data_IF_987636585459
#
_entry.id   IF_987636585459
#
_cell.length_a   1.000
_cell.length_b   1.000
_cell.length_c   1.000
_cell.angle_alpha   90.00
_cell.angle_beta   90.00
_cell.angle_gamma   90.00
#
_symmetry.space_group_name_H-M   'P 1'
#
loop_
_entity.id
_entity.type
_entity.pdbx_description
1 polymer ?
#
# COMPACT_ATOMS: atom_id res chain seq x y z
N UNK A 1 -1.82 10.30 16.15
CA UNK A 1 -1.28 9.98 15.02
C UNK A 1 -0.59 11.15 13.87
N UNK A 2 -0.86 12.58 14.20
CA UNK A 2 0.86 13.34 13.66
C UNK A 2 1.33 13.59 14.43
N UNK A 3 1.87 13.62 16.02
CA UNK A 3 3.34 13.06 16.11
C UNK A 3 4.07 11.98 16.24
N UNK A 4 3.16 10.88 15.80
CA UNK A 4 4.60 9.65 15.31
C UNK A 4 5.00 9.61 13.27
N UNK A 5 3.99 10.76 12.88
CA UNK A 5 4.52 11.16 11.39
C UNK A 5 5.59 11.90 11.88
N UNK A 6 5.58 13.05 12.93
CA UNK A 6 7.15 13.88 12.64
C UNK A 6 7.79 13.11 13.12
N UNK A 7 7.44 12.06 14.38
CA UNK A 7 8.71 11.10 14.89
C UNK A 7 9.37 10.44 13.63
N UNK A 8 8.45 9.67 12.91
CA UNK A 8 9.12 9.25 11.79
C UNK A 8 9.87 10.20 10.95
N UNK A 9 9.74 11.44 10.53
CA UNK A 9 10.40 12.34 9.65
C UNK A 9 11.57 12.40 10.26
N UNK A 10 11.60 12.88 11.69
CA UNK A 10 12.56 12.99 12.32
C UNK A 10 13.91 12.08 11.92
N UNK A 11 13.52 10.58 12.46
CA UNK A 11 14.43 10.08 12.42
C UNK A 11 15.57 9.42 10.93
N UNK A 12 14.21 9.81 9.76
CA UNK A 12 14.94 10.12 8.28
C UNK A 12 15.80 10.87 8.30
N UNK A 13 15.80 12.59 8.83
CA UNK A 13 16.44 13.76 8.57
C UNK A 13 18.14 13.51 9.52
N UNK A 14 17.42 13.16 10.93
CA UNK A 14 18.30 12.89 11.42
C UNK A 14 19.94 11.44 10.62
N UNK A 15 19.34 10.91 9.54
CA UNK A 15 20.18 9.72 9.35
C UNK A 15 20.48 10.72 7.81
N UNK A 16 20.16 11.86 7.41
CA UNK A 16 20.95 13.05 6.38
C UNK A 16 19.75 12.29 5.39
N UNK A 17 18.59 12.24 5.22
CA UNK A 17 17.89 11.96 4.33
C UNK A 17 17.30 13.27 3.80
N UNK A 18 17.13 13.48 2.98
CA UNK A 18 15.93 14.68 2.41
C UNK A 18 14.62 14.31 2.07
N UNK A 19 13.88 14.33 2.60
CA UNK A 19 12.74 13.46 3.05
C UNK A 19 11.65 14.57 2.06
N UNK A 20 11.12 14.11 0.78
CA UNK A 20 10.24 15.00 0.09
C UNK A 20 8.55 14.37 0.65
N UNK A 21 8.71 13.37 0.83
CA UNK A 21 7.31 13.05 1.23
C UNK A 21 7.33 11.88 2.44
N UNK A 22 6.28 11.26 3.01
CA UNK A 22 6.09 10.59 3.92
C UNK A 22 4.37 10.58 4.52
N UNK A 23 3.95 9.40 3.93
CA UNK A 23 3.01 8.90 4.34
C UNK A 23 2.18 7.75 5.22
N UNK A 24 1.54 7.83 5.97
CA UNK A 24 0.56 6.19 6.90
C UNK A 24 0.47 5.06 5.78
N UNK A 25 0.79 4.27 5.84
CA UNK A 25 0.80 2.85 5.60
C UNK A 25 0.10 1.71 6.54
N UNK A 26 -0.74 0.94 6.05
CA UNK A 26 -0.78 -0.14 6.63
C UNK A 26 -2.18 0.02 7.36
N UNK A 27 -2.41 -0.64 8.80
CA UNK A 27 -3.63 -1.25 9.75
C UNK A 27 -4.49 0.36 10.01
N UNK A 28 -3.50 1.49 10.78
CA UNK A 28 -3.72 2.75 10.85
C UNK A 28 -4.38 3.81 9.69
N UNK A 29 -4.33 3.73 8.79
CA UNK A 29 -4.42 4.20 7.71
C UNK A 29 -6.04 3.40 7.52
N UNK A 30 -6.77 2.46 7.52
CA UNK A 30 -7.54 1.52 7.09
C UNK A 30 -8.43 1.20 8.16
N UNK A 31 -8.02 2.51 9.64
CA UNK A 31 -9.34 2.10 10.84
C UNK A 31 -9.41 0.68 11.10
N UNK A 32 -8.21 -0.08 10.86
CA UNK A 32 -8.18 -1.65 11.39
C UNK A 32 -6.68 -1.70 12.17
N UNK A 33 -6.09 -1.05 12.76
CA UNK A 33 -5.25 -0.37 14.09
C UNK A 33 -5.74 -0.84 15.05
N UNK A 34 -5.30 -1.68 16.01
CA UNK A 34 -5.20 -1.88 17.68
C UNK A 34 -4.27 -1.31 18.37
N UNK A 35 -4.19 -1.35 19.67
CA UNK A 35 -3.49 -1.10 20.89
C UNK A 35 -1.90 -1.39 20.19
N UNK A 36 -1.74 -2.66 19.75
CA UNK A 36 -0.82 -3.24 19.57
C UNK A 36 -0.37 -3.40 18.10
N UNK A 37 -0.75 -2.36 17.27
CA UNK A 37 -0.53 -2.27 15.85
C UNK A 37 0.82 -1.51 15.92
N UNK A 38 1.64 -1.72 14.77
CA UNK A 38 2.76 -0.94 14.19
C UNK A 38 2.52 0.41 13.56
N UNK A 39 3.37 1.22 13.47
CA UNK A 39 2.98 2.56 12.78
C UNK A 39 3.77 2.24 11.68
N UNK A 40 3.73 2.26 10.19
CA UNK A 40 4.10 1.35 8.83
C UNK A 40 4.11 3.04 8.17
N UNK A 41 5.01 3.52 7.71
CA UNK A 41 5.54 4.29 7.08
C UNK A 41 5.82 4.22 5.49
N UNK A 42 5.18 4.61 4.66
CA UNK A 42 6.17 5.01 3.22
C UNK A 42 6.78 6.32 2.74
N UNK A 43 7.83 6.57 2.97
CA UNK A 43 8.84 7.68 2.56
C UNK A 43 9.68 7.78 1.43
N UNK A 44 9.63 9.36 0.65
CA UNK A 44 9.99 9.69 -0.42
C UNK A 44 11.06 10.45 0.08
N UNK A 45 12.24 10.06 -0.59
CA UNK A 45 13.34 10.76 -0.48
C UNK A 45 14.10 11.51 -1.88
N UNK A 46 14.76 12.52 -1.95
CA UNK A 46 15.84 12.94 -2.97
C UNK A 46 16.84 12.36 -2.48
N UNK A 47 17.33 11.52 -3.39
CA UNK A 47 18.70 10.72 -3.66
C UNK A 47 19.93 12.01 -4.04
N UNK A 48 21.22 11.46 -3.18
CA UNK A 48 22.22 12.91 -3.36
C UNK A 48 22.38 12.88 -5.01
N UNK A 49 23.03 13.71 -4.81
CA UNK A 49 23.90 13.73 -6.91
C UNK A 49 24.73 12.40 -7.09
N UNK A 50 25.91 12.18 -5.46
CA UNK A 50 26.56 11.73 -5.48
C UNK A 50 25.94 9.92 -6.44
N UNK A 51 24.64 9.64 -5.25
CA UNK A 51 23.70 8.37 -5.43
C UNK A 51 23.61 8.37 -7.06
N UNK A 52 22.99 9.03 -7.47
CA UNK A 52 22.22 9.67 -9.02
C UNK A 52 23.48 9.32 -9.76
N UNK A 53 24.86 10.01 -9.78
CA UNK A 53 26.02 9.50 -10.32
C UNK A 53 26.04 8.23 -11.25
N UNK A 54 26.61 7.48 -9.32
CA UNK A 54 27.04 6.25 -9.11
C UNK A 54 25.67 5.01 -9.50
N UNK A 55 24.44 5.86 -9.43
CA UNK A 55 23.36 4.48 -10.06
C UNK A 55 22.87 3.81 -8.58
N UNK A 56 23.26 4.40 -7.33
CA UNK A 56 23.14 3.92 -6.16
C UNK A 56 21.61 4.07 -5.71
N UNK A 57 20.67 2.95 -5.26
CA UNK A 57 19.11 2.89 -5.23
C UNK A 57 18.84 3.14 -4.09
N UNK A 58 18.36 4.39 -3.37
CA UNK A 58 17.50 4.27 -1.50
C UNK A 58 16.55 2.99 -1.89
N UNK A 59 16.37 2.07 -1.68
CA UNK A 59 15.51 1.20 -1.35
C UNK A 59 15.26 0.20 -0.03
N UNK A 60 15.18 0.61 1.17
CA UNK A 60 15.32 0.32 2.47
C UNK A 60 14.02 0.25 3.37
N UNK A 61 14.07 -0.63 4.23
CA UNK A 61 12.93 -0.14 5.27
C UNK A 61 14.21 0.17 6.41
N UNK A 62 13.12 1.20 6.96
CA UNK A 62 14.08 1.39 8.36
C UNK A 62 13.14 1.26 9.54
N UNK A 63 13.62 0.08 10.41
CA UNK A 63 13.21 -0.12 11.68
C UNK A 63 13.63 1.11 12.74
N UNK A 64 12.45 1.44 13.58
CA UNK A 64 11.90 2.25 14.80
C UNK A 64 11.69 1.23 15.47
N UNK A 65 11.61 1.93 17.00
CA UNK A 65 10.50 1.42 18.07
C UNK A 65 9.45 1.39 17.78
N UNK A 66 8.80 2.45 17.22
CA UNK A 66 7.12 2.65 16.74
C UNK A 66 6.59 1.61 15.64
N UNK A 67 7.71 0.74 15.29
CA UNK A 67 7.14 0.58 13.28
C UNK A 67 7.79 0.65 12.15
N UNK A 68 8.03 0.45 11.35
CA UNK A 68 8.35 0.60 10.04
C UNK A 68 8.49 1.91 8.80
N UNK A 69 9.81 2.34 8.38
CA UNK A 69 9.48 3.58 7.59
C UNK A 69 10.26 2.75 6.29
N UNK A 70 9.16 2.54 5.18
CA UNK A 70 9.53 2.21 3.97
C UNK A 70 10.26 3.25 2.74
N UNK A 71 11.33 3.23 2.91
CA UNK A 71 11.88 4.57 2.52
C UNK A 71 12.54 3.90 0.67
N UNK A 72 11.88 5.07 -0.18
CA UNK A 72 12.61 4.93 -1.27
C UNK A 72 13.08 6.25 -2.20
N UNK A 73 14.03 6.85 -2.87
CA UNK A 73 14.15 7.63 -3.75
C UNK A 73 13.18 8.06 -4.75
N UNK A 74 13.05 9.18 -4.85
CA UNK A 74 11.65 9.62 -6.00
C UNK A 74 11.82 8.74 -6.97
N UNK A 75 12.81 8.21 -7.92
CA UNK A 75 13.03 7.72 -8.88
C UNK A 75 12.71 6.28 -9.10
N UNK A 76 12.83 5.70 -7.81
CA UNK A 76 12.23 3.95 -7.19
C UNK A 76 11.03 4.55 -6.90
N UNK A 77 10.59 5.58 -6.88
CA UNK A 77 9.22 5.70 -6.29
C UNK A 77 8.00 5.92 -7.63
N UNK A 78 8.93 6.72 -8.17
CA UNK A 78 8.54 7.08 -9.39
C UNK A 78 8.27 5.77 -10.30
N UNK A 79 9.06 4.44 -10.78
CA UNK A 79 9.15 3.41 -11.01
C UNK A 79 7.96 2.86 -10.74
N UNK A 80 7.57 2.95 -9.46
CA UNK A 80 6.51 2.20 -9.08
C UNK A 80 5.19 2.79 -8.89
N UNK A 81 5.12 4.10 -9.07
CA UNK A 81 3.07 5.10 -9.89
C UNK A 81 3.61 4.50 -11.31
N UNK A 82 4.52 4.97 -12.10
CA UNK A 82 4.38 4.52 -13.43
C UNK A 82 4.04 2.61 -13.68
N UNK A 83 4.11 1.88 -12.83
CA UNK A 83 3.59 0.16 -12.65
C UNK A 83 2.60 0.14 -11.99
N UNK A 84 1.94 1.27 -11.58
CA UNK A 84 0.42 1.36 -11.09
C UNK A 84 0.39 0.49 -9.72
N UNK A 85 1.35 0.68 -9.28
CA UNK A 85 1.74 -0.30 -7.64
C UNK A 85 0.37 0.50 -6.64
N UNK A 86 -0.20 -0.43 -6.42
CA UNK A 86 -1.49 -0.25 -5.49
C UNK A 86 -1.13 0.25 -4.32
N UNK A 87 -0.27 -0.68 -3.51
CA UNK A 87 0.22 0.02 -2.03
C UNK A 87 1.41 1.43 -2.33
N UNK A 88 2.09 1.79 -3.15
CA UNK A 88 2.54 3.03 -3.33
C UNK A 88 1.54 4.04 -3.32
N UNK A 89 0.27 3.67 -4.35
CA UNK A 89 -0.64 5.18 -4.68
C UNK A 89 -1.47 4.72 -3.14
N UNK A 90 -1.62 3.95 -2.69
CA UNK A 90 -2.35 4.12 -1.34
C UNK A 90 -1.70 4.64 0.05
N UNK A 91 -0.67 4.51 -0.29
CA UNK A 91 0.11 5.50 0.60
C UNK A 91 0.34 7.33 0.57
N UNK A 92 0.58 7.35 -1.33
CA UNK A 92 0.41 8.65 -1.48
C UNK A 92 -1.18 9.02 -1.18
N UNK A 93 -2.32 8.54 -1.70
CA UNK A 93 -3.61 9.03 -1.53
C UNK A 93 -3.85 9.17 0.31
N UNK A 94 -3.20 8.87 1.06
CA UNK A 94 -3.44 8.58 2.77
C UNK A 94 -4.09 10.17 2.97
N UNK A 95 -4.54 10.46 4.04
CA UNK A 95 -4.53 12.18 4.11
C UNK A 95 -3.93 12.02 5.78
N UNK A 96 -3.05 11.26 5.83
CA UNK A 96 -1.81 11.29 7.20
C UNK A 96 -0.69 11.20 6.15
N UNK A 97 -0.53 12.50 6.29
CA UNK A 97 1.04 12.84 5.40
C UNK A 97 1.48 13.84 5.60
N UNK A 98 2.72 14.17 5.55
CA UNK A 98 3.71 15.31 5.29
C UNK A 98 4.23 15.47 3.71
N UNK A 99 3.71 16.44 3.04
CA UNK A 99 4.47 16.78 1.79
C UNK A 99 4.84 17.87 1.93
N UNK A 100 6.45 17.98 1.23
CA UNK A 100 7.33 18.59 0.99
C UNK A 100 8.01 19.22 -0.36
N UNK A 101 6.86 18.67 -1.38
CA UNK A 101 6.99 18.99 -2.51
C UNK A 101 7.36 20.15 -2.53
N UNK A 102 6.24 20.86 -2.13
CA UNK A 102 5.91 22.60 -3.00
C UNK A 102 7.56 23.08 -2.64
N UNK A 103 8.18 22.90 -1.33
CA UNK A 103 9.00 23.48 -0.80
C UNK A 103 10.42 23.19 -1.59
N UNK A 104 10.73 21.88 -1.75
CA UNK A 104 11.63 21.26 -2.27
C UNK A 104 11.97 21.54 -3.71
N UNK A 105 10.58 21.22 -4.19
CA UNK A 105 10.64 20.60 -5.89
C UNK A 105 9.71 21.43 -6.43
N UNK A 106 8.96 22.79 -5.84
CA UNK A 106 7.65 23.58 -6.57
C UNK A 106 6.87 22.96 -7.27
N UNK A 107 6.30 21.43 -6.67
CA UNK A 107 5.47 20.98 -6.53
C UNK A 107 5.16 20.28 -5.60
N UNK A 108 3.40 20.06 -4.59
CA UNK A 108 3.60 18.79 -3.99
C UNK A 108 3.56 17.49 -4.71
N UNK A 109 3.93 16.25 -4.12
CA UNK A 109 4.34 15.17 -4.38
C UNK A 109 3.19 14.35 -4.87
N UNK A 110 1.70 14.80 -4.01
CA UNK A 110 0.32 14.10 -4.35
C UNK A 110 -0.14 14.61 -5.93
N UNK A 111 0.25 16.34 -6.04
CA UNK A 111 -0.39 16.63 -7.06
C UNK A 111 0.68 16.01 -8.79
N UNK A 112 1.75 15.85 -8.34
CA UNK A 112 2.75 15.90 -9.30
C UNK A 112 2.69 14.11 -9.84
N UNK A 113 1.51 12.79 -8.75
CA UNK A 113 1.24 12.18 -9.33
C UNK A 113 -0.52 12.11 -9.35
N UNK A 114 -1.18 12.65 -9.20
CA UNK A 114 -2.91 13.25 -9.42
C UNK A 114 -3.33 12.19 -10.10
N UNK A 115 -2.88 12.09 -11.25
CA UNK A 115 -3.57 11.00 -12.17
C UNK A 115 -3.35 9.85 -12.09
N UNK A 116 -1.92 9.10 -11.47
CA UNK A 116 -1.44 8.03 -11.09
C UNK A 116 -2.80 7.36 -11.40
N UNK A 117 -2.86 6.09 -12.12
CA UNK A 117 -3.62 4.98 -12.11
C UNK A 117 -3.20 3.76 -11.58
N UNK A 118 -4.19 2.70 -11.37
CA UNK A 118 -3.60 1.35 -10.23
C UNK A 118 -4.04 0.68 -11.41
N UNK A 119 -2.95 -0.68 -11.46
CA UNK A 119 -2.63 -1.58 -11.90
C UNK A 119 -3.65 -2.67 -11.67
N UNK A 120 -5.21 -2.22 -11.72
CA UNK A 120 -6.48 -3.68 -11.30
C UNK A 120 -5.37 -5.16 -10.78
N UNK A 121 -5.23 -5.72 -12.55
CA UNK A 121 -4.57 -6.51 -12.66
C UNK A 121 -3.41 -7.07 -11.38
N UNK A 122 -2.51 -6.60 -11.28
CA UNK A 122 -1.94 -6.44 -9.93
C UNK A 122 -2.14 -7.24 -8.97
N UNK A 123 -3.39 -6.43 -8.67
CA UNK A 123 -3.95 -6.42 -7.30
C UNK A 123 -4.75 -7.94 -7.14
N UNK A 124 -5.36 -8.67 -8.28
CA UNK A 124 -5.60 -9.62 -8.50
C UNK A 124 -4.51 -10.89 -8.48
N UNK A 125 -3.46 -10.32 -8.78
CA UNK A 125 -2.16 -11.16 -8.43
C UNK A 125 -1.89 -11.21 -7.33
N UNK A 126 -2.37 -10.63 -6.59
CA UNK A 126 -1.56 -10.07 -5.15
C UNK A 126 -2.75 -10.77 -4.16
N UNK A 127 -4.00 -11.19 -4.81
CA UNK A 127 -5.42 -11.85 -4.19
C UNK A 127 -4.53 -13.11 -4.03
N UNK A 128 -3.84 -13.62 -5.40
CA UNK A 128 -2.94 -15.22 -5.63
C UNK A 128 -1.94 -15.83 -4.93
N UNK A 129 -1.25 -14.11 -4.62
CA UNK A 129 0.13 -14.65 -4.05
C UNK A 129 -0.05 -14.54 -2.45
N UNK A 130 -1.54 -14.12 -2.14
CA UNK A 130 -1.74 -14.12 -0.30
C UNK A 130 -2.33 -15.36 -0.42
N UNK A 131 -3.06 -15.82 -1.13
CA UNK A 131 -3.59 -17.42 -0.96
C UNK A 131 -2.22 -18.47 -1.04
N UNK A 132 -1.43 -18.46 -1.64
CA UNK A 132 -0.25 -18.96 -1.49
C UNK A 132 0.47 -18.81 0.03
N UNK A 133 0.52 -17.86 0.32
CA UNK A 133 1.02 -17.44 1.42
C UNK A 133 0.30 -17.38 2.52
N UNK A 134 -1.17 -18.13 2.71
CA UNK A 134 -2.01 -18.47 3.79
C UNK A 134 -1.23 -19.53 4.88
N UNK A 135 -1.16 -20.46 3.62
CA UNK A 135 -0.86 -22.04 4.02
C UNK A 135 0.80 -22.35 4.33
N UNK A 136 1.55 -21.17 3.55
CA UNK A 136 2.87 -21.32 3.62
C UNK A 136 3.72 -21.04 5.25
N UNK A 137 4.47 -21.98 5.42
CA UNK A 137 4.81 -21.64 6.94
C UNK A 137 6.35 -20.58 6.77
N UNK A 138 6.32 -19.61 6.97
CA UNK A 138 7.45 -19.12 7.08
C UNK A 138 7.91 -18.69 8.68
N UNK A 139 9.39 -18.83 8.78
CA UNK A 139 9.88 -19.12 10.05
C UNK A 139 9.47 -17.58 11.42
N UNK A 140 9.17 -16.74 10.56
CA UNK A 140 8.80 -15.37 11.39
C UNK A 140 7.35 -15.58 11.57
N UNK A 141 6.44 -16.67 11.30
CA UNK A 141 4.81 -17.41 11.49
C UNK A 141 4.87 -18.03 12.11
N UNK A 142 5.93 -19.31 12.67
CA UNK A 142 6.02 -20.05 13.22
C UNK A 142 4.60 -20.55 14.34
N UNK A 143 4.28 -19.25 15.01
CA UNK A 143 3.45 -19.64 16.80
C UNK A 143 1.87 -19.28 16.22
N UNK A 144 2.18 -18.16 14.75
CA UNK A 144 0.90 -18.33 13.78
C UNK A 144 0.40 -20.13 13.26
N UNK A 145 1.60 -20.00 12.88
CA UNK A 145 0.77 -22.31 12.12
C UNK A 145 1.03 -23.18 13.28
N UNK A 146 1.42 -22.93 14.45
CA UNK A 146 1.43 -24.08 15.38
C UNK A 146 -0.25 -23.94 16.01
N UNK A 147 -0.48 -22.45 15.92
CA UNK A 147 -2.25 -22.50 16.54
C UNK A 147 -3.51 -22.67 15.42
N UNK A 148 -2.91 -22.43 14.36
CA UNK A 148 -3.91 -22.15 13.31
C UNK A 148 -3.65 -23.13 11.88
N UNK A 149 -2.53 -23.47 11.68
CA UNK A 149 -2.53 -24.23 10.26
C UNK A 149 -1.77 -23.06 9.10
N UNK A 150 -2.28 -21.71 9.73
CA UNK A 150 -1.63 -20.90 8.64
C UNK A 150 -1.64 -19.19 9.21
N UNK A 151 -1.42 -18.39 8.43
CA UNK A 151 -1.05 -17.14 8.52
C UNK A 151 -2.22 -15.99 8.39
N UNK A 152 -3.00 -16.13 9.36
CA UNK A 152 -4.65 -15.25 9.19
C UNK A 152 -4.35 -13.92 8.57
N UNK A 153 -3.47 -12.98 8.75
CA UNK A 153 -2.83 -11.73 8.32
C UNK A 153 -3.28 -11.40 6.77
N UNK A 154 -2.78 -12.86 5.74
CA UNK A 154 -3.07 -12.95 4.32
C UNK A 154 -4.44 -12.84 4.27
N UNK A 155 -5.23 -13.69 5.04
CA UNK A 155 -6.83 -13.95 4.35
C UNK A 155 -7.16 -12.21 4.54
N UNK A 156 -7.04 -11.69 5.59
CA UNK A 156 -7.44 -10.09 5.86
C UNK A 156 -7.32 -9.12 4.80
N UNK A 157 -5.42 -9.26 4.18
CA UNK A 157 -5.23 -8.53 2.90
C UNK A 157 -5.96 -8.97 1.39
N UNK A 158 -6.24 -9.95 1.91
CA UNK A 158 -6.96 -10.42 0.36
C UNK A 158 -8.41 -10.49 0.19
N UNK A 159 -9.27 -10.06 1.30
CA UNK A 159 -10.51 -9.59 1.91
C UNK A 159 -10.23 -7.99 1.28
N UNK A 160 -9.46 -7.27 2.10
CA UNK A 160 -9.26 -6.02 1.55
C UNK A 160 -9.19 -5.83 -0.12
N UNK A 161 -7.81 -6.21 -0.56
CA UNK A 161 -7.95 -6.14 -2.10
C UNK A 161 -8.96 -6.96 -2.90
N UNK A 162 -9.52 -7.69 -2.90
CA UNK A 162 -11.14 -7.72 -3.20
C UNK A 162 -12.11 -6.96 -3.14
N UNK A 163 -12.04 -6.35 -1.68
CA UNK A 163 -13.84 -5.26 -1.63
C UNK A 163 -13.46 -3.98 -2.34
N UNK A 164 -12.12 -3.68 -2.83
CA UNK A 164 -11.61 -2.73 -3.41
C UNK A 164 -11.89 -2.56 -4.64
N UNK A 165 -11.77 -4.15 -5.19
CA UNK A 165 -11.95 -4.87 -6.83
C UNK A 165 -13.19 -4.65 -7.16
N UNK A 166 -13.95 -5.07 -6.17
CA UNK A 166 -15.72 -5.07 -6.11
C UNK A 166 -15.91 -3.42 -5.90
N UNK A 167 -15.90 -2.47 -5.50
CA UNK A 167 -16.21 -1.41 -5.16
C UNK A 167 -15.81 -0.57 -6.77
N UNK A 168 -14.80 -0.62 -6.95
CA UNK A 168 -14.63 -0.14 -8.40
C UNK A 168 -15.65 -0.91 -9.69
N UNK A 169 -15.82 -2.20 -9.84
CA UNK A 169 -16.72 -2.88 -10.79
C UNK A 169 -17.98 -2.22 -10.98
N UNK A 170 -18.22 -1.20 -9.46
CA UNK A 170 -19.62 -0.61 -9.45
C UNK A 170 -19.61 0.43 -9.93
N UNK A 171 -18.66 0.98 -10.04
CA UNK A 171 -18.37 2.66 -10.04
C UNK A 171 -16.91 2.88 -10.96
N UNK A 172 -16.80 1.96 -12.15
CA UNK A 172 -15.53 2.56 -12.99
C UNK A 172 -15.05 3.65 -13.23
N UNK A 173 -15.94 4.84 -13.81
CA UNK A 173 -15.23 6.07 -13.80
C UNK A 173 -15.25 6.88 -12.61
N UNK A 174 -15.55 6.65 -11.35
CA UNK A 174 -15.68 7.41 -10.78
C UNK A 174 -14.53 6.95 -9.80
N UNK A 175 -13.92 5.93 -9.80
CA UNK A 175 -13.15 5.29 -8.55
C UNK A 175 -11.91 6.31 -8.26
N UNK A 176 -11.72 7.41 -7.91
CA UNK A 176 -10.74 8.01 -7.39
C UNK A 176 -10.90 7.05 -6.34
N UNK A 177 -8.95 6.58 -6.16
CA UNK A 177 -8.36 5.77 -4.78
C UNK A 177 -8.65 6.74 -3.70
N UNK A 178 -9.89 6.84 -3.22
CA UNK A 178 -10.43 7.88 -1.78
C UNK A 178 -10.12 6.28 -0.99
N UNK A 179 -9.44 6.61 0.04
CA UNK A 179 -8.83 5.93 0.63
C UNK A 179 -9.93 5.19 2.18
N UNK A 180 -10.24 4.07 1.95
CA UNK A 180 -11.04 3.01 2.20
C UNK A 180 -10.42 3.04 3.39
N UNK A 181 -11.19 3.75 4.96
CA UNK A 181 -11.70 3.16 5.99
C UNK A 181 -12.84 2.25 6.21
N UNK A 182 -12.76 1.01 7.42
CA UNK A 182 -13.61 0.38 7.74
C UNK A 182 -14.14 0.83 8.96
N UNK A 183 -15.96 1.07 8.57
CA UNK A 183 -16.43 1.19 10.15
C UNK A 183 -16.89 -0.52 10.51
N UNK A 184 -17.87 0.14 11.58
CA UNK A 184 -18.56 -0.63 12.06
C UNK A 184 -19.12 -1.99 11.34
N UNK A 185 -19.78 -1.63 10.29
CA UNK A 185 -20.37 -2.37 9.14
C UNK A 185 -19.27 -3.37 8.50
N UNK A 186 -17.75 -2.99 8.57
CA UNK A 186 -16.58 -3.74 7.48
C UNK A 186 -17.14 -4.80 6.45
N UNK A 187 -16.74 -5.50 5.80
CA UNK A 187 -17.29 -5.96 4.89
C UNK A 187 -17.73 -7.20 4.76
N UNK A 188 -19.09 -7.07 3.77
CA UNK A 188 -20.22 -8.19 3.52
C UNK A 188 -19.62 -8.71 2.20
N UNK A 189 -20.07 -10.14 2.19
CA UNK A 189 -20.16 -10.15 0.23
C UNK A 189 -20.84 -11.47 0.57
N UNK A 190 -21.26 -12.22 -0.63
CA UNK A 190 -22.12 -13.50 -0.98
C UNK A 190 -21.88 -14.56 -1.46
N UNK A 191 -20.91 -15.54 -1.35
CA UNK A 191 -20.67 -16.43 -1.61
C UNK A 191 -21.92 -17.51 -2.46
N UNK A 192 -22.04 -17.76 -4.03
CA UNK A 192 -22.71 -18.53 -4.62
C UNK A 192 -22.34 -19.69 -4.50
N UNK A 193 -22.44 -21.09 -3.93
CA UNK A 193 -21.95 -22.17 -3.90
C UNK A 193 -22.34 -22.99 -5.14
N UNK A 194 -21.08 -23.22 -5.85
CA UNK A 194 -20.91 -24.01 -7.22
C UNK A 194 -21.92 -24.88 -7.28
N UNK A 195 -22.06 -25.85 -6.03
CA UNK A 195 -23.03 -27.26 -6.08
C UNK A 195 -24.82 -27.21 -6.31
N UNK A 196 -25.41 -25.87 -5.87
CA UNK A 196 -26.70 -25.83 -6.68
C UNK A 196 -27.06 -24.30 -6.32
N UNK A 197 -27.08 -24.31 -7.82
CA UNK A 197 -27.43 -22.39 -7.91
C UNK A 197 -28.22 -21.93 -7.26
N UNK A 198 -29.08 -22.78 -6.08
CA UNK A 198 -29.80 -22.55 -5.18
C UNK A 198 -29.87 -21.96 -3.54
N UNK A 199 -28.39 -21.74 -3.46
CA UNK A 199 -27.64 -22.08 -2.30
C UNK A 199 -26.38 -20.77 -2.09
N UNK A 200 -27.10 -19.57 -1.53
CA UNK A 200 -25.87 -18.39 -1.19
C UNK A 200 -25.58 -18.41 0.19
N UNK A 201 -24.74 -17.79 0.03
CA UNK A 201 -24.44 -17.97 1.73
C UNK A 201 -23.50 -16.67 1.83
N UNK A 202 -23.83 -15.67 2.80
CA UNK A 202 -23.78 -14.26 3.07
C UNK A 202 -22.99 -14.52 4.30
N UNK A 203 -21.16 -13.78 3.77
CA UNK A 203 -20.55 -13.69 4.75
C UNK A 203 -20.18 -12.03 5.06
N UNK A 204 -20.09 -11.92 6.62
CA UNK A 204 -19.86 -10.16 7.21
C UNK A 204 -18.57 -10.44 7.69
N UNK A 205 -17.56 -9.63 7.85
CA UNK A 205 -17.10 -9.79 8.65
C UNK A 205 -17.04 -7.91 9.26
N UNK A 206 -17.17 -7.92 10.19
CA UNK A 206 -17.57 -6.74 11.44
C UNK A 206 -16.18 -5.83 10.87
N UNK A 207 -15.74 -5.04 11.41
CA UNK A 207 -14.66 -4.23 11.64
C UNK A 207 -13.37 -5.16 12.84
N UNK A 208 -14.13 -5.71 13.98
CA UNK A 208 -13.73 -6.22 14.83
C UNK A 208 -12.89 -7.75 14.77
N UNK A 209 -13.79 -8.06 13.47
CA UNK A 209 -13.21 -9.64 12.82
C UNK A 209 -12.21 -9.45 11.96
N UNK A 210 -12.18 -8.13 11.15
CA UNK A 210 -10.84 -7.72 10.44
C UNK A 210 -9.88 -7.44 11.01
N UNK A 211 -9.41 -6.80 12.84
CA UNK A 211 -8.80 -6.35 13.45
C UNK A 211 -8.40 -7.91 13.87
N UNK A 212 -9.23 -9.00 14.07
CA UNK A 212 -8.82 -10.11 14.40
C UNK A 212 -8.14 -10.91 13.72
N UNK A 213 -8.18 -10.46 12.89
CA UNK A 213 -7.99 -12.17 11.49
C UNK A 213 -6.20 -11.42 11.40
N UNK A 214 -5.66 -10.62 11.95
CA UNK A 214 -4.51 -10.02 11.79
C UNK A 214 -3.90 -10.87 13.00
N UNK A 215 -4.08 -11.73 13.44
CA UNK A 215 -3.40 -12.55 14.33
C UNK A 215 -4.30 -14.18 14.95
N UNK A 216 -5.30 -14.47 14.40
CA UNK A 216 -6.40 -15.14 14.33
C UNK A 216 -6.98 -15.45 13.60
N UNK A 217 -8.06 -16.78 13.17
CA UNK A 217 -8.68 -17.03 12.30
C UNK A 217 -10.07 -16.62 13.14
N UNK A 218 -11.17 -16.24 12.17
CA UNK A 218 -12.11 -15.70 13.07
C UNK A 218 -13.03 -16.82 12.44
N UNK A 219 -12.83 -17.80 11.71
CA UNK A 219 -14.04 -18.99 11.47
C UNK A 219 -12.64 -20.41 11.29
N UNK A 220 -13.48 -21.93 10.80
CA UNK A 220 -12.81 -22.74 10.77
C UNK A 220 -11.72 -22.63 9.68
N UNK A 221 -10.30 -23.25 9.52
CA UNK A 221 -9.28 -22.95 8.31
C UNK A 221 -9.75 -23.56 7.06
N UNK A 222 -10.70 -24.89 6.87
CA UNK A 222 -11.20 -25.22 5.70
C UNK A 222 -12.20 -24.15 5.05
N UNK A 223 -13.38 -23.67 5.73
CA UNK A 223 -13.94 -22.63 5.26
C UNK A 223 -13.29 -21.63 5.28
N UNK A 224 -12.23 -20.99 5.97
CA UNK A 224 -11.35 -19.90 5.40
C UNK A 224 -11.11 -19.97 4.19
N UNK A 225 -10.31 -21.05 4.18
CA UNK A 225 -9.66 -21.69 2.55
C UNK A 225 -10.95 -21.68 1.30
N UNK A 226 -12.16 -21.79 1.50
CA UNK A 226 -13.18 -21.76 0.50
C UNK A 226 -13.77 -20.31 0.63
N UNK A 227 -13.43 -19.72 1.13
CA UNK A 227 -14.05 -18.58 0.87
C UNK A 227 -13.38 -17.66 0.04
N UNK A 228 -11.44 -18.17 0.07
CA UNK A 228 -10.19 -17.15 -0.01
C UNK A 228 -10.35 -17.88 -1.58
N UNK A 229 -10.61 -19.02 -2.07
CA UNK A 229 -10.50 -19.96 -3.47
C UNK A 229 -11.47 -18.79 -4.06
N UNK A 230 -13.23 -18.66 -3.66
CA UNK A 230 -13.72 -17.78 -4.21
C UNK A 230 -13.17 -16.37 -4.40
N UNK A 231 -13.02 -15.71 -3.21
CA UNK A 231 -12.31 -14.34 -3.85
C UNK A 231 -11.35 -14.30 -4.70
N UNK A 232 -10.18 -15.59 -5.61
CA UNK A 232 -9.59 -15.29 -5.81
C UNK A 232 -10.63 -15.62 -7.43
N UNK A 233 -11.27 -16.38 -7.71
CA UNK A 233 -11.89 -16.73 -8.80
C UNK A 233 -12.66 -15.03 -9.28
N UNK A 234 -13.11 -14.89 -8.20
CA UNK A 234 -14.57 -13.53 -8.17
C UNK A 234 -13.59 -12.38 -8.67
N UNK A 235 -12.43 -12.28 -8.10
CA UNK A 235 -11.27 -10.79 -8.25
C UNK A 235 -10.99 -10.97 -9.61
N UNK A 236 -11.35 -11.55 -10.61
CA UNK A 236 -11.05 -11.85 -11.94
C UNK A 236 -12.02 -11.41 -12.82
N UNK A 237 -12.98 -11.89 -12.15
CA UNK A 237 -14.70 -11.31 -13.15
C UNK A 237 -14.44 -9.97 -13.18
N UNK A 238 -14.33 -9.54 -11.85
CA UNK A 238 -14.76 -7.65 -11.61
C UNK A 238 -13.55 -6.80 -12.65
N UNK A 239 -12.74 -7.68 -13.31
CA UNK A 239 -12.02 -6.76 -14.23
C UNK A 239 -12.50 -7.43 -16.25
N UNK A 240 -13.00 -6.43 -16.53
CA UNK A 240 -12.93 -6.36 -18.42
C UNK A 240 -12.02 -7.66 -18.82
N UNK A 241 -12.56 -8.74 -19.81
CA UNK A 241 -11.51 -9.83 -20.06
C UNK A 241 -10.53 -9.16 -21.22
N UNK A 242 -10.79 -7.88 -21.13
CA UNK A 242 -9.86 -7.29 -22.39
C UNK A 242 -8.97 -6.08 -21.17
N UNK A 243 -9.15 -6.36 -20.21
CA UNK A 243 -8.47 -5.10 -19.33
C UNK A 243 -6.79 -5.18 -19.71
N UNK A 244 -6.89 -3.90 -20.23
CA UNK A 244 -5.19 -3.64 -20.43
C UNK A 244 -4.79 -2.52 -19.46
N UNK A 245 -3.63 -2.71 -18.38
CA UNK A 245 -3.42 -1.58 -17.77
C UNK A 245 -2.61 -0.51 -18.77
N UNK A 246 -2.70 0.51 -18.58
CA UNK A 246 -2.58 1.40 -19.49
C UNK A 246 -2.05 2.55 -18.47
N UNK A 247 -0.15 2.37 -18.11
CA UNK A 247 0.51 3.14 -17.15
C UNK A 247 0.83 4.57 -17.87
N UNK A 248 1.04 5.43 -17.03
CA UNK A 248 1.45 6.62 -16.86
C UNK A 248 2.95 7.05 -16.55
N UNK A 249 4.18 8.02 -17.32
CA UNK A 249 4.84 7.74 -17.73
C UNK A 249 5.70 8.79 -17.01
N UNK A 250 5.31 9.42 -15.12
CA UNK A 250 6.17 10.61 -14.86
C UNK A 250 8.14 10.88 -15.02
N UNK A 251 8.51 9.87 -15.48
CA UNK A 251 10.30 9.84 -15.49
C UNK A 251 10.58 11.00 -15.98
N UNK A 252 10.16 11.35 -17.15
CA UNK A 252 11.24 12.70 -17.69
C UNK A 252 10.26 14.12 -16.67
N UNK A 253 9.51 14.32 -16.06
CA UNK A 253 8.60 15.32 -15.29
C UNK A 253 9.68 15.44 -13.90
N UNK A 254 9.71 13.83 -13.21
CA UNK A 254 10.44 13.83 -12.08
C UNK A 254 12.10 14.17 -12.38
N UNK A 255 12.61 13.75 -13.50
CA UNK A 255 14.16 14.00 -13.70
C UNK A 255 14.27 15.84 -13.93
N UNK A 256 13.57 15.97 -14.68
CA UNK A 256 13.87 17.64 -14.87
C UNK A 256 13.34 18.40 -13.28
N UNK A 257 12.64 17.81 -12.29
CA UNK A 257 12.19 18.43 -10.91
C UNK A 257 13.73 18.06 -10.08
N UNK A 258 14.07 17.26 -10.34
CA UNK A 258 16.02 16.87 -9.79
C UNK A 258 16.72 17.86 -10.24
N UNK A 259 16.78 18.08 -11.61
CA UNK A 259 17.82 18.84 -12.06
C UNK A 259 17.30 20.32 -11.41
N UNK A 260 16.61 20.81 -11.87
CA UNK A 260 16.38 22.33 -11.19
C UNK A 260 16.32 22.21 -9.82
N UNK A 261 16.37 21.16 -8.75
CA UNK A 261 16.66 21.23 -7.49
C UNK A 261 17.69 21.34 -6.96
N UNK A 262 19.04 20.81 -7.65
CA UNK A 262 20.14 19.96 -7.63
C UNK A 262 20.99 21.27 -8.38
N UNK A 263 20.30 21.55 -9.79
CA UNK A 263 20.83 23.41 -10.24
C UNK A 263 20.20 24.85 -8.89
N UNK A 264 19.42 24.74 -8.01
CA UNK A 264 19.24 25.71 -7.26
C UNK A 264 20.42 25.40 -5.95
N UNK A 265 20.02 24.13 -5.40
CA UNK A 265 21.01 24.03 -4.25
C UNK A 265 22.63 24.37 -4.75
N UNK A 266 23.23 23.77 -5.84
CA UNK A 266 24.62 24.56 -6.05
C UNK A 266 25.17 26.01 -6.11
N UNK A 267 24.02 26.12 -6.53
CA UNK A 267 24.24 27.98 -6.61
C UNK A 267 23.98 28.56 -5.46
N UNK A 268 23.13 27.94 -4.17
CA UNK A 268 22.46 28.30 -2.80
C UNK A 268 24.48 28.11 -2.04
N UNK A 269 25.18 26.82 -2.93
CA UNK A 269 25.66 26.43 -1.71
C UNK A 269 27.42 27.61 -2.14
N UNK A 270 27.32 27.90 -3.67
CA UNK A 270 28.46 28.70 -4.13
C UNK A 270 28.80 30.43 -3.46
N UNK A 271 27.03 30.54 -3.52
CA UNK A 271 26.93 31.90 -2.97
C UNK A 271 27.48 32.39 -1.40
N UNK A 272 27.38 30.91 -0.41
CA UNK A 272 27.73 31.21 0.61
C UNK A 272 29.23 31.21 1.09
N UNK A 273 30.46 30.59 -0.31
CA UNK A 273 31.61 30.76 -0.10
C UNK A 273 32.08 31.94 -0.54
#
# INVERSE_FOLDING_TARGET
MKEKLYEALNVLESKGYTVVYIGYYGAHNYNLADENSDYDFKAIVIPTLTELIKREVVSKVIECDFGNIDTKDLITFTSNMNKGNFSYIEALKTKYNIDKGEELLGISIQDLFKDVKVNYMSMVGAIYEKRKALTHEYPSKSAEFANYGCDPKQFLQAIRLYDILRDRSKSPEEYNLSFKEYGNEGIQFELIEFESESSSRKYEFTREDLISLKRRLVMPLDETIKIFDYLQLKAREYLPKDYHFQPLDYTDEVIELLVKYFTRTLKEENNDR
#
